data_IF_673433999654
#
_entry.id   IF_673433999654
#
_cell.length_a   1.000
_cell.length_b   1.000
_cell.length_c   1.000
_cell.angle_alpha   90.00
_cell.angle_beta   90.00
_cell.angle_gamma   90.00
#
_symmetry.space_group_name_H-M   'P 1'
#
loop_
_entity.id
_entity.type
_entity.pdbx_description
1 polymer ?
#
# COMPACT_ATOMS: atom_id res chain seq x y z
N UNK A 1 0.14 -31.19 6.81
CA UNK A 1 -1.01 -31.16 7.86
C UNK A 1 -1.98 -29.29 7.19
N UNK A 2 -2.84 -29.55 6.80
CA UNK A 2 -3.87 -28.48 6.09
C UNK A 2 -4.93 -28.12 7.01
N UNK A 3 -5.29 -26.87 7.14
CA UNK A 3 -6.60 -26.20 7.57
C UNK A 3 -7.70 -26.49 6.51
N UNK A 4 -9.12 -27.07 6.71
CA UNK A 4 -10.05 -26.52 5.99
C UNK A 4 -10.21 -25.46 5.25
N UNK A 5 -10.28 -25.38 3.93
CA UNK A 5 -10.55 -24.01 3.52
C UNK A 5 -12.16 -23.76 4.07
N UNK A 6 -12.10 -22.51 4.72
CA UNK A 6 -12.99 -21.93 5.01
C UNK A 6 -13.49 -22.21 6.77
N UNK A 7 -12.55 -22.40 7.17
CA UNK A 7 -12.69 -22.81 8.71
C UNK A 7 -12.42 -21.02 9.08
N UNK A 8 -13.25 -20.51 10.10
CA UNK A 8 -13.26 -19.77 10.93
C UNK A 8 -11.68 -19.30 11.39
N UNK A 9 -11.39 -20.39 12.27
CA UNK A 9 -10.33 -20.19 13.03
C UNK A 9 -9.17 -20.60 11.88
N UNK A 10 -9.48 -20.86 10.85
CA UNK A 10 -7.97 -21.20 9.87
C UNK A 10 -6.82 -20.12 9.55
N UNK A 11 -7.25 -19.20 9.37
CA UNK A 11 -6.44 -17.90 9.22
C UNK A 11 -5.81 -17.28 10.64
N UNK A 12 -6.59 -17.70 12.19
CA UNK A 12 -5.68 -16.85 13.04
C UNK A 12 -4.78 -18.13 13.56
N UNK A 13 -5.18 -19.36 13.43
CA UNK A 13 -4.08 -20.90 13.01
C UNK A 13 -2.67 -20.34 11.91
N UNK A 14 -3.19 -20.36 10.94
CA UNK A 14 -1.97 -20.16 9.88
C UNK A 14 -0.94 -18.72 10.73
N UNK A 15 -1.39 -17.95 10.86
CA UNK A 15 -0.99 -16.80 11.98
C UNK A 15 0.20 -16.97 12.46
N UNK A 16 -0.57 -17.76 13.37
CA UNK A 16 0.29 -17.99 14.82
C UNK A 16 1.29 -19.51 13.97
N UNK A 17 1.05 -20.47 13.44
CA UNK A 17 2.24 -20.95 12.74
C UNK A 17 3.34 -20.67 12.00
N UNK A 18 3.38 -19.60 11.58
CA UNK A 18 4.24 -18.55 10.66
C UNK A 18 5.00 -17.63 11.94
N UNK A 19 4.13 -17.67 12.70
CA UNK A 19 4.80 -16.10 13.93
C UNK A 19 6.50 -15.95 13.94
N UNK A 20 6.97 -16.95 14.08
CA UNK A 20 8.60 -17.31 14.57
C UNK A 20 9.48 -17.16 13.20
N UNK A 21 8.70 -17.17 12.16
CA UNK A 21 9.28 -16.83 10.65
C UNK A 21 10.34 -15.72 10.47
N UNK A 22 8.92 -14.87 11.49
CA UNK A 22 9.57 -13.46 11.26
C UNK A 22 11.20 -13.23 12.42
N UNK A 23 11.75 -13.79 13.22
CA UNK A 23 12.35 -13.84 13.77
C UNK A 23 14.30 -14.18 13.39
N UNK A 24 13.61 -15.08 12.05
CA UNK A 24 14.77 -15.51 11.48
C UNK A 24 15.70 -14.61 10.10
N UNK A 25 14.63 -13.34 10.17
CA UNK A 25 14.95 -11.95 9.28
C UNK A 25 16.16 -11.30 9.93
N UNK A 26 16.95 -11.39 10.93
CA UNK A 26 18.19 -10.89 11.31
C UNK A 26 18.03 -9.55 11.02
N UNK A 27 19.25 -8.65 10.17
CA UNK A 27 19.26 -7.55 9.82
C UNK A 27 18.09 -7.04 9.14
N UNK A 28 17.54 -7.89 8.09
CA UNK A 28 16.40 -7.36 7.24
C UNK A 28 15.14 -7.40 7.94
N UNK A 29 13.89 -6.51 7.14
CA UNK A 29 12.67 -6.29 7.80
C UNK A 29 11.79 -7.14 7.13
N UNK A 30 10.87 -7.78 7.58
CA UNK A 30 10.19 -8.76 7.12
C UNK A 30 8.54 -8.73 7.67
N UNK A 31 7.44 -8.44 6.67
CA UNK A 31 6.40 -8.15 6.54
C UNK A 31 5.30 -9.92 6.21
N UNK A 32 4.69 -10.13 7.00
CA UNK A 32 3.83 -11.77 6.82
C UNK A 32 2.06 -10.56 6.72
N UNK A 33 1.75 -11.24 5.64
CA UNK A 33 0.37 -10.96 5.13
C UNK A 33 -0.60 -12.52 5.26
N UNK A 34 -0.88 -12.99 5.11
CA UNK A 34 -1.32 -14.51 5.12
C UNK A 34 -0.41 -15.12 4.23
N UNK A 35 -0.16 -16.02 3.35
CA UNK A 35 0.58 -16.30 2.58
C UNK A 35 1.63 -15.47 1.83
N UNK A 36 1.32 -13.90 1.65
CA UNK A 36 2.19 -12.95 1.17
C UNK A 36 3.25 -12.75 2.44
N UNK A 37 4.18 -13.19 1.74
CA UNK A 37 5.60 -12.43 2.49
C UNK A 37 6.68 -11.39 1.97
N UNK A 38 6.86 -10.24 2.47
CA UNK A 38 7.79 -8.96 1.62
C UNK A 38 8.95 -9.48 2.93
N UNK A 39 10.35 -9.70 2.21
CA UNK A 39 11.77 -9.39 3.07
C UNK A 39 12.48 -8.34 2.43
N UNK A 40 12.40 -7.36 3.25
CA UNK A 40 13.67 -6.06 2.59
C UNK A 40 14.24 -5.63 3.88
N UNK A 41 15.77 -5.09 3.40
CA UNK A 41 16.94 -4.43 3.63
C UNK A 41 17.24 -3.49 3.06
N UNK A 42 17.57 -2.34 3.61
CA UNK A 42 18.23 -0.85 2.55
C UNK A 42 19.59 -0.75 3.44
N UNK A 43 20.86 -0.24 2.58
CA UNK A 43 22.05 -0.01 3.14
C UNK A 43 22.74 1.21 2.21
N UNK A 44 24.40 1.33 2.65
CA UNK A 44 24.70 2.80 2.00
C UNK A 44 25.08 2.05 0.63
N UNK A 45 25.85 0.93 0.50
CA UNK A 45 26.02 0.39 -1.17
C UNK A 45 25.05 -1.25 -1.61
N UNK A 46 24.80 -1.27 -2.73
CA UNK A 46 24.14 -2.37 -3.38
C UNK A 46 24.65 -4.02 -2.56
N UNK A 47 26.01 -3.68 -2.96
CA UNK A 47 26.40 -5.19 -2.42
C UNK A 47 26.37 -5.59 -0.73
N UNK A 48 26.29 -4.56 0.15
CA UNK A 48 25.26 -4.83 1.81
C UNK A 48 23.77 -5.21 1.10
N UNK A 49 23.56 -4.44 0.36
CA UNK A 49 21.98 -4.69 0.67
C UNK A 49 21.67 -6.34 0.11
N UNK A 50 22.59 -6.61 -0.64
CA UNK A 50 22.51 -8.16 -1.89
C UNK A 50 22.87 -9.20 -0.79
N UNK A 51 24.35 -9.28 -0.27
CA UNK A 51 24.55 -9.54 1.27
C UNK A 51 23.45 -9.71 2.07
N UNK A 52 23.42 -9.12 2.48
CA UNK A 52 22.18 -8.71 3.71
C UNK A 52 20.76 -9.52 3.25
N UNK A 53 20.41 -9.09 2.16
CA UNK A 53 19.54 -9.54 1.69
C UNK A 53 19.39 -11.67 1.40
N UNK A 54 20.55 -12.04 0.93
CA UNK A 54 20.66 -13.25 0.41
C UNK A 54 20.70 -13.84 1.76
N UNK A 55 21.35 -13.49 2.62
CA UNK A 55 21.89 -14.14 4.17
C UNK A 55 20.36 -14.23 5.03
N UNK A 56 19.73 -13.20 4.82
CA UNK A 56 18.17 -12.86 5.89
C UNK A 56 17.21 -14.26 4.46
N UNK A 57 17.14 -13.92 3.40
CA UNK A 57 16.46 -15.02 2.60
C UNK A 57 17.06 -16.34 2.69
N UNK A 58 18.33 -16.85 2.74
CA UNK A 58 18.70 -18.11 3.34
C UNK A 58 17.98 -18.79 4.62
N UNK A 59 18.04 -17.73 5.65
CA UNK A 59 17.60 -17.49 7.10
C UNK A 59 15.98 -18.20 6.71
N UNK A 60 15.59 -17.18 6.29
CA UNK A 60 14.45 -17.45 6.18
C UNK A 60 13.82 -18.95 5.10
N UNK A 61 14.19 -19.37 4.80
CA UNK A 61 14.19 -20.64 3.53
C UNK A 61 14.23 -21.83 4.67
N UNK A 62 15.22 -21.59 5.21
CA UNK A 62 15.41 -22.79 6.36
C UNK A 62 14.29 -22.95 7.35
N UNK A 63 13.89 -21.58 7.84
CA UNK A 63 12.53 -21.80 8.86
C UNK A 63 11.25 -22.10 7.86
N UNK A 64 11.27 -21.84 7.13
CA UNK A 64 10.24 -22.37 5.86
C UNK A 64 9.99 -23.78 5.48
N UNK A 65 11.50 -24.52 5.90
CA UNK A 65 11.85 -25.86 5.91
C UNK A 65 11.26 -26.50 7.06
N UNK A 66 11.45 -25.71 7.83
CA UNK A 66 11.63 -26.39 9.36
C UNK A 66 10.06 -26.48 9.50
N UNK A 67 9.45 -25.68 9.22
CA UNK A 67 8.31 -25.49 9.52
C UNK A 67 7.53 -26.25 7.75
N UNK A 68 8.13 -27.18 7.48
CA UNK A 68 7.80 -27.86 5.94
C UNK A 68 6.80 -27.47 5.44
N UNK A 69 7.04 -26.34 5.11
CA UNK A 69 6.43 -25.16 4.22
C UNK A 69 7.43 -24.88 2.55
N UNK A 70 6.75 -24.69 1.57
CA UNK A 70 7.75 -24.70 0.15
C UNK A 70 7.61 -23.71 -0.31
N UNK A 71 9.24 -22.66 -0.53
CA UNK A 71 8.73 -21.69 -1.22
C UNK A 71 8.91 -21.76 -2.49
N UNK A 72 7.64 -21.36 -3.44
CA UNK A 72 7.32 -21.69 -4.75
C UNK A 72 8.03 -20.22 -5.66
N UNK A 73 9.67 -20.58 -5.59
CA UNK A 73 10.81 -19.37 -6.56
C UNK A 73 10.03 -18.95 -7.55
N UNK A 74 9.29 -19.56 -8.50
CA UNK A 74 8.35 -18.63 -9.29
C UNK A 74 7.10 -17.76 -9.16
N UNK A 75 7.04 -17.80 -8.36
CA UNK A 75 6.07 -16.55 -8.03
C UNK A 75 6.84 -15.63 -6.58
N UNK A 76 7.91 -16.10 -6.36
CA UNK A 76 8.80 -15.22 -5.18
C UNK A 76 9.53 -14.13 -6.40
N UNK A 77 9.48 -12.89 -6.34
CA UNK A 77 9.92 -12.04 -6.96
C UNK A 77 10.86 -11.29 -6.23
N UNK A 78 12.07 -10.19 -6.97
CA UNK A 78 12.99 -9.68 -6.46
C UNK A 78 12.68 -8.06 -6.90
N UNK A 79 13.23 -6.74 -6.17
CA UNK A 79 12.64 -5.84 -6.77
C UNK A 79 13.38 -4.78 -5.94
N UNK A 80 14.38 -4.07 -6.76
CA UNK A 80 15.58 -3.10 -6.73
C UNK A 80 15.15 -1.86 -6.49
N UNK A 81 14.68 -1.17 -5.20
CA UNK A 81 14.27 0.20 -5.24
C UNK A 81 15.50 1.23 -5.01
N UNK A 82 16.21 2.05 -5.82
CA UNK A 82 17.06 2.95 -6.74
C UNK A 82 16.76 4.32 -6.56
N UNK A 83 17.02 5.47 -5.83
CA UNK A 83 16.94 6.53 -5.77
C UNK A 83 17.82 7.54 -6.51
N UNK A 84 18.95 6.50 -7.39
CA UNK A 84 20.13 7.26 -7.96
C UNK A 84 20.22 7.20 -8.97
N UNK A 85 20.49 7.41 -10.28
CA UNK A 85 20.60 7.64 -11.17
C UNK A 85 22.10 7.62 -11.43
N UNK A 86 22.66 6.76 -12.06
CA UNK A 86 22.52 5.65 -13.40
C UNK A 86 22.41 4.11 -12.29
N UNK A 87 20.85 3.53 -12.77
CA UNK A 87 20.74 1.90 -12.36
C UNK A 87 22.32 1.10 -12.30
N UNK A 88 22.33 0.78 -11.63
CA UNK A 88 23.98 0.29 -11.33
C UNK A 88 23.29 -1.19 -12.80
N UNK A 89 24.48 -1.79 -12.92
CA UNK A 89 23.78 -2.63 -14.11
C UNK A 89 23.79 -4.19 -13.25
N UNK A 90 22.42 -4.81 -14.02
CA UNK A 90 22.04 -5.98 -13.24
C UNK A 90 22.96 -6.51 -12.29
N UNK A 91 22.06 -6.47 -10.84
CA UNK A 91 22.89 -7.03 -9.68
C UNK A 91 23.02 -8.42 -9.61
N UNK A 92 23.82 -9.07 -8.98
CA UNK A 92 24.08 -10.38 -9.06
C UNK A 92 23.18 -10.81 -8.68
N UNK A 93 22.34 -11.92 -8.87
CA UNK A 93 20.86 -12.76 -8.80
C UNK A 93 20.97 -13.11 -7.10
N UNK A 94 19.94 -12.97 -6.88
CA UNK A 94 19.57 -13.57 -5.55
C UNK A 94 19.07 -15.05 -5.67
N UNK A 95 19.40 -15.96 -5.20
CA UNK A 95 19.08 -17.49 -5.18
C UNK A 95 18.38 -17.91 -4.13
N UNK A 96 17.79 -19.27 -4.53
CA UNK A 96 17.01 -19.58 -3.98
C UNK A 96 18.14 -20.90 -3.29
N UNK A 97 17.73 -21.76 -2.08
CA UNK A 97 18.72 -22.67 -1.51
C UNK A 97 18.80 -23.98 -2.60
N UNK A 98 17.86 -23.89 -3.90
CA UNK A 98 17.93 -24.86 -4.55
C UNK A 98 18.59 -24.58 -6.02
N UNK A 99 18.99 -23.22 -5.86
CA UNK A 99 20.32 -22.94 -6.86
C UNK A 99 18.98 -22.09 -7.82
N UNK A 100 17.68 -21.81 -7.90
CA UNK A 100 17.11 -20.85 -8.69
C UNK A 100 17.21 -19.71 -8.26
N UNK A 101 17.70 -18.77 -9.66
CA UNK A 101 17.54 -17.69 -9.37
C UNK A 101 16.26 -16.75 -9.32
N UNK A 102 16.03 -15.82 -8.45
CA UNK A 102 14.72 -14.77 -8.24
C UNK A 102 15.11 -14.08 -9.74
N UNK A 103 13.68 -14.10 -10.51
CA UNK A 103 12.88 -12.78 -11.05
C UNK A 103 13.28 -11.36 -10.91
N UNK A 104 13.76 -10.49 -11.43
CA UNK A 104 13.50 -9.13 -10.82
C UNK A 104 12.79 -8.76 -11.82
N UNK A 105 12.09 -7.85 -10.89
CA UNK A 105 10.93 -7.11 -11.70
C UNK A 105 11.09 -5.14 -11.43
N UNK A 106 10.67 -4.59 -12.76
CA UNK A 106 10.29 -3.02 -11.73
C UNK A 106 8.81 -2.70 -11.36
N UNK A 107 7.87 -3.85 -11.88
CA UNK A 107 6.53 -3.06 -11.57
C UNK A 107 6.08 -4.85 -10.74
N UNK A 108 5.34 -4.57 -9.92
CA UNK A 108 4.51 -6.13 -9.02
C UNK A 108 3.50 -5.07 -7.91
N UNK A 109 2.92 -6.39 -8.26
CA UNK A 109 1.31 -6.17 -7.65
C UNK A 109 1.06 -6.63 -6.65
N UNK A 110 1.08 -5.77 -5.12
CA UNK A 110 1.39 -6.20 -3.97
C UNK A 110 -0.16 -6.13 -3.24
N UNK A 111 -0.95 -6.90 -2.83
CA UNK A 111 -2.01 -6.68 -1.77
C UNK A 111 -3.01 -5.58 -2.12
N UNK A 112 -2.85 -6.01 -3.88
CA UNK A 112 -3.67 -5.13 -4.48
C UNK A 112 -3.20 -3.26 -4.95
N UNK A 113 -2.04 -3.10 -4.99
CA UNK A 113 -1.46 -2.15 -4.76
C UNK A 113 -0.52 -2.10 -6.04
N UNK A 114 -0.39 -1.96 -7.40
CA UNK A 114 1.04 -1.70 -8.02
C UNK A 114 2.16 -0.89 -7.57
N UNK A 115 3.10 -1.85 -7.42
CA UNK A 115 4.35 -0.71 -6.73
C UNK A 115 5.27 -1.06 -8.06
N UNK A 116 6.05 0.33 -8.67
CA UNK A 116 7.37 0.44 -9.20
C UNK A 116 8.66 1.13 -8.37
N UNK A 117 9.66 -0.16 -9.34
CA UNK A 117 10.85 0.47 -8.51
C UNK A 117 11.10 1.90 -8.29
N UNK A 118 10.62 2.60 -8.73
CA UNK A 118 10.89 4.52 -8.40
C UNK A 118 9.48 4.80 -7.14
N UNK A 119 9.48 3.79 -6.56
CA UNK A 119 7.40 4.40 -5.84
C UNK A 119 7.47 5.57 -6.42
N UNK A 120 6.61 6.08 -8.00
CA UNK A 120 6.03 6.83 -8.35
C UNK A 120 4.23 6.35 -8.14
N UNK A 121 3.92 5.30 -8.12
CA UNK A 121 2.54 4.98 -8.13
C UNK A 121 1.51 5.14 -9.60
N UNK A 122 2.43 5.38 -10.61
CA UNK A 122 1.92 6.03 -11.65
C UNK A 122 1.34 4.98 -12.26
N UNK A 123 1.84 3.66 -12.37
CA UNK A 123 1.30 2.29 -13.01
C UNK A 123 -0.21 2.13 -12.24
N UNK A 124 -0.05 2.18 -11.14
CA UNK A 124 -1.55 2.15 -9.76
C UNK A 124 -2.14 3.27 -10.52
N UNK A 125 -1.66 4.38 -9.91
CA UNK A 125 -2.83 5.34 -11.39
C UNK A 125 -3.65 5.20 -12.52
N UNK A 126 -2.73 4.71 -13.17
CA UNK A 126 -3.15 4.55 -14.38
C UNK A 126 -4.33 3.13 -14.52
N UNK A 127 -3.69 2.42 -13.91
CA UNK A 127 -4.94 1.03 -13.63
C UNK A 127 -6.11 1.42 -12.80
N UNK A 128 -6.03 2.26 -11.93
CA UNK A 128 -7.29 3.29 -11.14
C UNK A 128 -7.97 3.61 -12.09
N UNK A 129 -7.26 4.94 -12.99
CA UNK A 129 -8.52 5.39 -13.91
C UNK A 129 -8.99 4.50 -14.58
N UNK A 130 -7.92 3.60 -15.67
CA UNK A 130 -8.40 2.75 -16.45
C UNK A 130 -10.19 1.34 -16.03
N UNK A 131 -10.17 1.74 -14.84
CA UNK A 131 -10.86 0.74 -13.72
C UNK A 131 -11.92 1.79 -13.56
N UNK A 132 -11.97 2.94 -13.21
CA UNK A 132 -12.77 4.25 -13.16
C UNK A 132 -13.34 4.82 -14.46
N UNK A 133 -12.95 4.76 -15.19
CA UNK A 133 -13.24 4.94 -16.76
C UNK A 133 -14.38 3.99 -17.27
N UNK A 134 -13.72 2.55 -17.23
CA UNK A 134 -14.57 1.47 -17.55
C UNK A 134 -16.37 1.60 -16.63
N UNK A 135 -16.48 1.79 -15.45
CA UNK A 135 -17.11 1.94 -14.32
C UNK A 135 -18.13 2.93 -15.32
N UNK A 136 -17.47 4.26 -15.34
CA UNK A 136 -18.10 5.22 -15.51
C UNK A 136 -18.93 5.27 -16.62
N UNK A 137 -18.26 4.30 -17.76
CA UNK A 137 -18.60 4.04 -19.39
C UNK A 137 -19.86 3.03 -19.33
N UNK A 138 -19.60 2.19 -18.15
CA UNK A 138 -20.63 1.86 -18.08
C UNK A 138 -22.09 2.31 -17.57
N UNK A 139 -22.28 2.74 -16.46
CA UNK A 139 -23.03 3.88 -16.08
C UNK A 139 -23.80 5.14 -17.58
N UNK A 140 -22.86 5.28 -17.73
CA UNK A 140 -23.39 6.35 -19.14
C UNK A 140 -24.24 5.84 -20.03
N UNK A 141 -23.70 4.44 -20.62
CA UNK A 141 -24.13 3.82 -21.56
C UNK A 141 -25.01 3.35 -21.10
N UNK A 142 -26.04 2.88 -19.80
CA UNK A 142 -27.21 2.52 -19.46
C UNK A 142 -27.88 3.75 -18.50
N UNK A 143 -27.38 4.97 -19.02
CA UNK A 143 -28.28 5.93 -17.57
C UNK A 143 -29.27 5.77 -18.41
N UNK A 144 -30.38 5.27 -19.04
CA UNK A 144 -31.55 5.35 -19.66
C UNK A 144 -32.36 4.43 -18.30
N UNK A 145 -31.76 3.34 -17.90
CA UNK A 145 -32.13 1.84 -17.21
C UNK A 145 -32.22 2.32 -15.56
N UNK A 146 -31.87 3.33 -15.03
CA UNK A 146 -31.56 3.52 -13.47
C UNK A 146 -32.29 5.16 -13.18
N UNK A 147 -32.62 4.68 -12.46
CA UNK A 147 -33.52 5.67 -11.43
C UNK A 147 -32.35 6.84 -10.55
N UNK A 148 -32.64 8.14 -10.47
CA UNK A 148 -31.12 8.93 -10.12
C UNK A 148 -30.59 8.15 -8.64
N UNK A 149 -31.76 7.49 -7.62
CA UNK A 149 -31.19 6.82 -6.40
C UNK A 149 -30.08 5.73 -6.99
N UNK A 150 -30.87 5.32 -7.72
CA UNK A 150 -29.75 3.60 -8.33
C UNK A 150 -28.47 4.28 -8.73
N UNK A 151 -28.25 5.02 -9.68
CA UNK A 151 -27.01 5.86 -10.47
C UNK A 151 -26.01 6.22 -8.85
N UNK A 152 -27.06 6.57 -7.98
CA UNK A 152 -26.12 7.15 -6.71
C UNK A 152 -25.74 6.09 -6.18
N UNK A 153 -26.43 5.03 -5.62
CA UNK A 153 -26.16 3.51 -5.05
C UNK A 153 -24.86 3.33 -5.59
N UNK A 154 -24.75 2.68 -7.41
CA UNK A 154 -24.41 2.03 -8.20
C UNK A 154 -22.10 2.97 -8.10
N UNK A 155 -22.40 4.10 -8.48
CA UNK A 155 -21.46 4.94 -7.83
C UNK A 155 -20.89 4.71 -6.27
N UNK A 156 -21.23 5.38 -5.50
CA UNK A 156 -20.93 4.78 -3.75
C UNK A 156 -20.65 3.59 -3.83
N UNK A 157 -20.90 2.41 -4.33
CA UNK A 157 -20.65 1.29 -4.28
C UNK A 157 -19.36 0.62 -5.40
N UNK A 158 -19.53 1.52 -6.57
CA UNK A 158 -18.53 0.70 -7.86
C UNK A 158 -17.61 1.65 -7.81
N UNK A 159 -17.25 3.06 -7.62
CA UNK A 159 -16.59 3.82 -8.02
C UNK A 159 -15.51 4.64 -6.72
N UNK A 160 -16.77 4.77 -6.08
CA UNK A 160 -15.91 5.33 -4.62
C UNK A 160 -14.76 4.49 -3.96
N UNK A 161 -14.96 3.40 -4.28
CA UNK A 161 -14.39 2.00 -3.31
C UNK A 161 -12.91 2.20 -3.89
N UNK A 162 -12.99 2.73 -5.48
CA UNK A 162 -11.95 2.64 -5.77
C UNK A 162 -10.47 4.11 -5.43
N UNK A 163 -11.92 5.06 -5.06
CA UNK A 163 -11.29 6.45 -5.20
C UNK A 163 -10.54 6.16 -3.59
N UNK A 164 -11.20 5.54 -3.19
CA UNK A 164 -10.36 5.32 -1.57
C UNK A 164 -9.25 5.53 -1.38
N UNK A 165 -8.08 6.36 -1.97
CA UNK A 165 -7.45 6.78 -1.75
C UNK A 165 -6.64 7.48 -0.39
N UNK A 166 -8.17 8.40 -0.08
CA UNK A 166 -8.32 8.85 1.39
C UNK A 166 -8.36 7.70 2.42
N UNK A 167 -8.71 6.70 2.03
CA UNK A 167 -8.73 5.51 3.35
C UNK A 167 -7.36 5.01 3.31
N UNK A 168 -6.65 4.96 2.31
CA UNK A 168 -5.32 4.43 2.79
C UNK A 168 -4.34 5.17 3.37
N UNK A 169 -4.77 6.34 3.03
CA UNK A 169 -3.94 8.21 4.31
C UNK A 169 -4.65 7.87 5.30
N UNK A 170 -5.61 7.74 5.67
CA UNK A 170 -6.83 7.49 6.85
C UNK A 170 -6.14 6.23 7.47
N UNK A 171 -6.20 4.97 7.16
CA UNK A 171 -5.38 4.12 7.50
C UNK A 171 -4.37 4.09 8.08
N UNK A 172 -3.45 4.93 7.20
CA UNK A 172 -1.50 4.79 7.65
C UNK A 172 -1.86 6.17 8.82
N UNK A 173 -2.73 7.41 9.06
CA UNK A 173 -3.04 7.98 10.38
C UNK A 173 -3.32 6.81 11.89
N UNK A 174 -3.91 5.53 11.23
CA UNK A 174 -4.68 4.94 12.55
C UNK A 174 -3.46 3.95 13.08
N UNK A 175 -2.52 3.75 12.13
CA UNK A 175 -1.72 2.40 12.37
C UNK A 175 -1.99 1.48 11.59
N UNK A 176 -3.04 1.54 11.23
CA UNK A 176 -3.91 0.33 10.33
C UNK A 176 -3.47 -0.30 8.83
N UNK A 177 -2.69 0.50 8.25
CA UNK A 177 -1.56 0.53 7.00
C UNK A 177 -1.00 -0.01 7.61
N UNK A 178 -0.14 -0.76 6.18
CA UNK A 178 1.13 -1.38 6.58
C UNK A 178 2.59 -0.46 6.99
N UNK A 179 3.63 -0.63 7.54
CA UNK A 179 4.37 0.20 8.91
C UNK A 179 4.99 0.96 7.49
N UNK A 180 5.18 0.74 6.04
CA UNK A 180 6.02 1.55 5.43
C UNK A 180 5.17 2.79 4.81
N UNK A 181 4.12 2.40 4.60
CA UNK A 181 3.40 3.58 4.66
C UNK A 181 2.52 4.38 5.62
N UNK A 182 2.47 3.73 6.82
CA UNK A 182 2.09 4.73 8.00
C UNK A 182 3.31 5.61 8.70
N UNK A 183 4.43 4.90 8.22
CA UNK A 183 6.21 5.89 8.47
C UNK A 183 6.36 6.99 7.31
N UNK A 184 5.60 6.85 6.40
CA UNK A 184 5.68 8.27 5.41
C UNK A 184 4.65 9.07 5.48
N UNK A 185 3.77 8.98 6.61
CA UNK A 185 3.00 10.07 6.92
C UNK A 185 3.13 10.59 8.33
N UNK A 186 3.29 11.47 8.45
CA UNK A 186 3.89 12.35 10.17
C UNK A 186 2.45 13.41 10.29
N UNK A 187 1.55 13.30 11.56
CA UNK A 187 1.11 14.35 11.87
C UNK A 187 1.56 15.76 12.56
N UNK A 188 0.52 16.99 12.02
CA UNK A 188 1.33 17.80 11.79
C UNK A 188 0.98 18.33 13.80
N UNK A 189 1.98 18.49 14.25
CA UNK A 189 1.54 18.73 15.96
C UNK A 189 1.65 20.70 15.51
N UNK A 190 0.39 21.14 15.75
CA UNK A 190 0.43 22.67 15.33
C UNK A 190 1.39 23.64 16.71
N UNK A 191 2.04 24.81 16.86
CA UNK A 191 3.00 25.26 17.73
C UNK A 191 1.67 26.01 18.26
N UNK A 192 0.95 26.52 17.72
CA UNK A 192 0.10 27.24 17.97
C UNK A 192 -1.26 27.38 17.98
N UNK A 193 -2.34 27.76 18.75
CA UNK A 193 -3.36 27.21 19.32
C UNK A 193 -4.46 28.21 17.63
N UNK A 194 -4.46 27.99 16.47
CA UNK A 194 -5.67 28.64 15.41
C UNK A 194 -7.01 27.87 14.97
N UNK A 195 -7.66 28.44 14.49
CA UNK A 195 -9.02 27.71 13.92
C UNK A 195 -8.64 26.63 13.11
N UNK A 196 -7.93 26.50 12.07
CA UNK A 196 -7.40 25.38 11.67
C UNK A 196 -6.34 24.48 11.96
N UNK A 197 -5.43 24.82 13.25
CA UNK A 197 -4.99 23.98 14.21
C UNK A 197 -5.40 22.84 15.08
N UNK A 198 -7.26 22.89 14.97
CA UNK A 198 -7.85 22.03 15.61
C UNK A 198 -8.09 20.55 14.53
N UNK A 199 -7.77 20.65 13.32
CA UNK A 199 -8.25 19.69 12.74
C UNK A 199 -6.72 19.05 12.40
N UNK A 200 -6.99 17.60 12.16
CA UNK A 200 -6.09 16.52 11.95
C UNK A 200 -5.07 16.87 10.56
N UNK A 201 -3.99 17.14 10.83
CA UNK A 201 -3.19 17.49 9.47
C UNK A 201 -2.01 17.04 9.21
N UNK A 202 -1.54 16.77 8.62
CA UNK A 202 -0.11 16.11 8.18
C UNK A 202 1.08 17.02 7.64
N UNK A 203 2.03 16.94 8.13
CA UNK A 203 3.48 17.69 7.68
C UNK A 203 3.70 17.47 6.23
N UNK A 204 3.50 18.50 5.18
CA UNK A 204 4.06 18.10 4.05
C UNK A 204 5.31 18.51 3.81
N UNK A 205 6.15 17.43 3.35
CA UNK A 205 7.62 17.64 3.05
C UNK A 205 7.95 18.33 2.48
N UNK A 206 9.25 18.75 2.24
CA UNK A 206 10.03 19.79 1.60
C UNK A 206 9.93 19.27 -0.27
N UNK A 207 9.95 19.34 -1.31
CA UNK A 207 9.43 18.64 -2.06
C UNK A 207 10.65 19.81 -3.18
N UNK A 208 11.68 19.22 -3.65
CA UNK A 208 12.41 20.38 -4.51
C UNK A 208 12.52 19.89 -5.93
N UNK A 209 12.31 18.85 -5.92
CA UNK A 209 12.28 18.24 -7.52
C UNK A 209 10.94 18.25 -7.96
N UNK A 210 10.49 18.05 -9.34
CA UNK A 210 9.34 17.73 -9.81
C UNK A 210 9.03 16.31 -9.27
N UNK A 211 9.95 15.27 -9.13
CA UNK A 211 9.72 13.55 -8.82
C UNK A 211 9.47 13.86 -7.44
N UNK A 212 9.86 14.86 -6.65
CA UNK A 212 9.28 14.69 -4.88
C UNK A 212 8.07 15.04 -4.67
N UNK A 213 7.52 15.80 -5.45
CA UNK A 213 6.08 16.29 -5.06
C UNK A 213 5.05 15.10 -6.01
N UNK A 214 5.86 13.84 -6.46
CA UNK A 214 4.99 13.14 -6.79
C UNK A 214 5.08 11.61 -5.87
N UNK A 215 5.50 11.91 -4.89
CA UNK A 215 5.96 10.81 -3.79
C UNK A 215 4.86 11.32 -3.28
N UNK A 216 4.43 9.15 -2.43
CA UNK A 216 3.24 9.28 -1.74
C UNK A 216 3.42 10.07 -0.52
N UNK A 217 4.69 10.20 0.16
CA UNK A 217 4.83 11.65 0.92
C UNK A 217 4.42 12.67 1.02
N UNK A 218 4.17 13.20 -0.02
CA UNK A 218 4.30 14.55 -0.25
C UNK A 218 2.23 14.32 -1.06
N UNK A 219 2.09 13.69 -1.62
CA UNK A 219 0.87 13.93 -2.25
C UNK A 219 -0.14 13.21 -1.74
N UNK A 220 0.11 12.19 -0.67
CA UNK A 220 -0.78 12.08 0.71
C UNK A 220 -0.99 13.00 1.43
N UNK A 221 0.34 13.98 1.76
CA UNK A 221 0.14 14.94 2.74
C UNK A 221 -0.50 16.29 2.46
N UNK A 222 -0.57 16.79 0.87
CA UNK A 222 -1.15 17.54 0.22
C UNK A 222 -2.59 17.09 -0.02
N UNK A 223 -2.83 15.69 -0.37
CA UNK A 223 -4.07 15.62 -0.47
C UNK A 223 -4.85 15.53 0.63
N UNK A 224 -4.63 15.10 1.92
CA UNK A 224 -5.13 14.76 3.28
C UNK A 224 -5.48 16.37 3.41
N UNK A 225 -4.50 17.12 3.70
CA UNK A 225 -4.76 18.47 4.39
C UNK A 225 -5.59 19.53 2.89
N UNK A 226 -6.24 19.04 2.07
CA UNK A 226 -6.99 19.53 1.23
C UNK A 226 -8.30 19.07 1.43
N UNK A 227 -8.29 17.95 1.80
CA UNK A 227 -9.70 17.01 2.24
C UNK A 227 -10.14 17.69 3.49
N UNK A 228 -9.15 17.97 4.73
CA UNK A 228 -9.58 18.29 5.87
C UNK A 228 -10.72 19.68 5.93
N UNK A 229 -10.04 20.62 4.96
CA UNK A 229 -10.62 22.08 4.73
C UNK A 229 -12.17 21.60 4.47
N UNK A 230 -12.81 20.35 3.94
CA UNK A 230 -14.05 20.04 3.89
C UNK A 230 -14.67 19.37 5.04
N UNK A 231 -13.67 18.60 5.72
CA UNK A 231 -14.24 17.37 6.42
C UNK A 231 -14.06 18.05 8.18
N UNK A 232 -13.42 18.75 7.99
CA UNK A 232 -12.99 19.14 9.80
C UNK A 232 -12.97 18.75 10.72
N UNK A 233 -12.28 17.32 10.55
CA UNK A 233 -12.37 16.47 11.44
C UNK A 233 -11.21 16.59 12.70
N UNK A 234 -11.57 17.04 13.94
CA UNK A 234 -11.10 17.37 14.56
C UNK A 234 -10.33 15.95 15.84
N UNK A 235 -10.84 15.10 15.88
CA UNK A 235 -10.94 13.65 16.39
C UNK A 235 -10.92 12.83 15.61
N UNK A 236 -10.10 11.45 15.98
CA UNK A 236 -10.05 10.28 15.18
C UNK A 236 -11.81 9.57 15.16
N UNK A 237 -12.24 8.74 14.05
CA UNK A 237 -13.72 8.16 14.35
C UNK A 237 -13.43 6.83 13.23
N UNK A 238 -14.13 6.04 14.03
CA UNK A 238 -14.34 4.61 13.67
C UNK A 238 -14.26 4.86 11.68
N UNK A 239 -13.86 3.76 11.06
CA UNK A 239 -13.14 3.52 9.73
C UNK A 239 -14.80 3.81 8.82
N UNK A 240 -15.62 3.26 9.60
CA UNK A 240 -16.78 2.94 8.91
C UNK A 240 -17.55 4.35 8.69
N UNK A 241 -17.54 5.01 9.73
CA UNK A 241 -18.12 6.38 9.71
C UNK A 241 -17.21 7.16 8.85
N UNK A 242 -15.75 7.02 8.76
CA UNK A 242 -14.83 8.28 8.26
C UNK A 242 -15.11 7.60 6.60
N UNK A 243 -15.69 6.51 6.34
CA UNK A 243 -15.74 6.50 4.40
C UNK A 243 -17.40 6.79 4.54
N UNK A 244 -18.19 6.74 5.40
CA UNK A 244 -19.20 7.54 5.48
C UNK A 244 -19.58 8.88 4.78
N UNK A 245 -18.63 9.88 5.92
CA UNK A 245 -18.10 10.97 5.65
C UNK A 245 -17.93 11.99 4.23
N UNK A 246 -16.74 10.49 3.77
CA UNK A 246 -15.87 10.70 2.82
C UNK A 246 -17.15 10.72 1.75
N UNK A 247 -17.86 9.94 1.38
CA UNK A 247 -19.22 9.69 0.66
C UNK A 247 -19.78 10.68 0.65
N UNK A 248 -20.16 11.08 1.57
CA UNK A 248 -21.23 12.12 1.85
C UNK A 248 -20.59 13.85 0.98
N UNK A 249 -19.49 13.56 1.49
CA UNK A 249 -19.04 15.37 0.43
C UNK A 249 -18.39 15.08 -1.11
N UNK A 250 -17.78 13.76 -1.60
CA UNK A 250 -17.99 13.70 -2.54
C UNK A 250 -19.47 13.58 -3.47
N UNK A 251 -20.48 13.59 -2.88
CA UNK A 251 -22.06 13.77 -3.33
C UNK A 251 -21.92 15.43 -3.31
N UNK A 252 -22.04 16.00 -2.68
CA UNK A 252 -22.19 17.19 -2.46
C UNK A 252 -22.02 18.02 -3.79
N UNK A 253 -20.21 17.54 -3.88
CA UNK A 253 -19.71 17.92 -5.45
C UNK A 253 -20.26 17.71 -6.70
N UNK A 254 -21.05 16.59 -6.57
CA UNK A 254 -21.72 16.16 -7.76
C UNK A 254 -23.02 16.84 -8.03
N UNK A 255 -23.30 18.23 -7.45
CA UNK A 255 -24.64 18.55 -7.93
C UNK A 255 -24.32 19.16 -9.31
N UNK A 256 -24.17 18.77 -10.23
CA UNK A 256 -24.09 19.79 -11.24
C UNK A 256 -25.57 19.83 -12.05
N UNK A 257 -25.84 21.38 -11.52
CA UNK A 257 -27.08 22.02 -12.74
C UNK A 257 -26.71 21.53 -14.61
#
# INVERSE_FOLDING_TARGET
MGVPQGSILGPTHFSVYINDVALAAADSLIHLYADDTILYTSGPSLDTVLSNLQTSFNAIQHSFRGLQLLLKASKTKCMLFNRSLPAPARPTSITTLDGSDLEYVDIYKYLGVWLDCKLSFQTHIKHLQSKIKSRIGFLFRNKASFTHAAKLTLVKLTILPILDFGDVIYKSMLGKAPPYLSSLVKMATPTRSTHSSRCISLIIPKANTSFGRLSFQFSAACYWNELQKSLKLETFIFLTNFKYLLSEQLTDRCSCT
#
